data_IF_725083101023
#
_entry.id   IF_725083101023
#
_cell.length_a   1.000
_cell.length_b   1.000
_cell.length_c   1.000
_cell.angle_alpha   90.00
_cell.angle_beta   90.00
_cell.angle_gamma   90.00
#
_symmetry.space_group_name_H-M   'P 1'
#
loop_
_entity.id
_entity.type
_entity.pdbx_description
1 polymer ?
#
# COMPACT_ATOMS: atom_id res chain seq x y z
N UNK A 1 -70.39 50.38 19.96
CA UNK A 1 -69.79 50.30 20.65
C UNK A 1 -70.42 48.53 20.79
N UNK A 2 -68.94 47.83 20.66
CA UNK A 2 -68.96 46.30 20.86
C UNK A 2 -69.27 45.04 20.21
N UNK A 3 -68.20 44.32 19.78
CA UNK A 3 -68.44 42.79 19.74
C UNK A 3 -69.69 42.16 18.74
N UNK A 4 -68.90 41.26 17.78
CA UNK A 4 -69.67 40.59 16.92
C UNK A 4 -69.83 38.83 17.11
N UNK A 5 -71.36 38.65 16.62
CA UNK A 5 -71.78 36.95 16.03
C UNK A 5 -72.07 37.40 14.98
N UNK A 6 -71.76 36.30 14.14
CA UNK A 6 -72.55 35.34 14.63
C UNK A 6 -72.13 34.06 13.39
N UNK A 7 -72.55 32.57 13.57
CA UNK A 7 -72.70 31.41 13.55
C UNK A 7 -72.78 30.83 11.66
N UNK A 8 -72.24 29.72 11.56
CA UNK A 8 -72.16 28.91 10.63
C UNK A 8 -73.58 28.86 9.90
N UNK A 9 -73.52 28.19 8.57
CA UNK A 9 -74.66 27.18 7.78
C UNK A 9 -74.46 26.57 7.14
N UNK A 10 -74.74 25.38 7.13
CA UNK A 10 -75.27 24.16 6.40
C UNK A 10 -74.81 24.47 5.21
N UNK A 11 -74.28 23.22 4.13
CA UNK A 11 -74.64 21.44 3.92
C UNK A 11 -75.71 21.44 2.56
N UNK A 12 -74.72 20.65 1.65
CA UNK A 12 -75.05 19.72 0.87
C UNK A 12 -75.71 19.92 -0.61
N UNK A 13 -75.37 18.84 -1.63
CA UNK A 13 -76.03 18.19 -2.41
C UNK A 13 -75.36 18.64 -3.88
N UNK A 14 -75.11 17.94 -4.82
CA UNK A 14 -74.62 16.75 -5.51
C UNK A 14 -73.70 16.61 -6.36
N UNK A 15 -73.46 15.35 -6.72
CA UNK A 15 -72.37 14.78 -8.18
C UNK A 15 -72.64 15.27 -8.99
N UNK A 16 -71.38 15.65 -9.73
CA UNK A 16 -71.66 15.54 -11.28
C UNK A 16 -70.15 14.49 -12.25
N UNK A 17 -69.75 13.44 -12.07
CA UNK A 17 -69.24 12.53 -12.98
C UNK A 17 -68.31 13.20 -13.83
N UNK A 18 -66.64 13.70 -13.94
CA UNK A 18 -65.85 14.15 -14.55
C UNK A 18 -64.29 13.17 -14.32
N UNK A 19 -64.24 12.65 -13.11
CA UNK A 19 -62.75 12.45 -11.92
C UNK A 19 -62.59 11.51 -12.53
N UNK A 20 -62.96 10.57 -12.93
CA UNK A 20 -62.17 8.65 -13.16
C UNK A 20 -61.88 8.31 -14.16
N UNK A 21 -61.53 9.19 -15.19
CA UNK A 21 -60.80 8.91 -16.41
C UNK A 21 -59.46 9.00 -16.58
N UNK A 22 -59.05 9.93 -16.02
CA UNK A 22 -56.87 10.49 -15.90
C UNK A 22 -56.54 9.39 -15.10
N UNK A 23 -56.81 9.19 -13.78
CA UNK A 23 -55.78 8.41 -13.47
C UNK A 23 -55.69 6.87 -13.55
N UNK A 24 -56.30 6.38 -14.42
CA UNK A 24 -56.06 5.09 -15.14
C UNK A 24 -54.95 4.99 -16.62
N UNK A 25 -54.92 6.01 -17.13
CA UNK A 25 -54.05 5.78 -18.19
C UNK A 25 -52.23 5.75 -17.76
N UNK A 26 -52.22 6.58 -16.38
CA UNK A 26 -51.01 6.98 -15.60
C UNK A 26 -49.96 5.81 -15.22
N UNK A 27 -50.98 4.65 -14.61
CA UNK A 27 -50.70 3.46 -13.92
C UNK A 27 -50.15 2.80 -15.06
N UNK A 28 -51.11 2.37 -16.36
CA UNK A 28 -50.78 1.25 -17.43
C UNK A 28 -49.38 1.90 -18.02
N UNK A 29 -49.20 2.96 -17.80
CA UNK A 29 -47.87 3.64 -18.80
C UNK A 29 -46.87 3.12 -17.97
N UNK A 30 -46.81 3.10 -16.63
CA UNK A 30 -45.73 2.30 -15.70
C UNK A 30 -45.40 0.94 -15.64
N UNK A 31 -46.48 0.50 -15.83
CA UNK A 31 -46.13 -1.10 -15.82
C UNK A 31 -45.61 -1.66 -17.04
N UNK A 32 -45.66 -1.26 -18.05
CA UNK A 32 -45.63 -1.84 -19.95
C UNK A 32 -43.65 -1.02 -19.72
N UNK A 33 -43.67 0.10 -19.33
CA UNK A 33 -42.22 0.02 -18.97
C UNK A 33 -41.38 -1.05 -18.14
N UNK A 34 -42.36 -1.45 -17.03
CA UNK A 34 -41.42 -2.44 -16.03
C UNK A 34 -41.40 -3.52 -16.86
N UNK A 35 -41.99 -3.73 -17.79
CA UNK A 35 -42.18 -5.45 -18.51
C UNK A 35 -41.69 -5.06 -19.56
N UNK A 36 -41.00 -4.02 -20.49
CA UNK A 36 -39.45 -3.88 -21.44
C UNK A 36 -38.61 -3.77 -20.81
N UNK A 37 -38.41 -3.30 -19.76
CA UNK A 37 -37.38 -3.49 -18.52
C UNK A 37 -36.86 -4.49 -18.34
N UNK A 38 -38.08 -6.12 -18.00
CA UNK A 38 -37.84 -7.10 -17.75
C UNK A 38 -37.66 -7.96 -18.89
N UNK A 39 -37.57 -7.88 -19.96
CA UNK A 39 -37.46 -8.71 -21.54
C UNK A 39 -36.15 -8.18 -21.85
N UNK A 40 -35.94 -6.96 -21.28
CA UNK A 40 -34.66 -6.79 -21.94
C UNK A 40 -33.66 -7.19 -20.82
N UNK A 41 -33.91 -7.54 -19.35
CA UNK A 41 -32.77 -8.15 -18.62
C UNK A 41 -32.61 -9.36 -18.81
N UNK A 42 -33.81 -9.93 -18.97
CA UNK A 42 -34.15 -11.42 -19.34
C UNK A 42 -33.41 -12.26 -20.87
N UNK A 43 -33.09 -10.92 -21.44
CA UNK A 43 -32.13 -11.57 -22.93
C UNK A 43 -30.18 -11.49 -22.51
N UNK A 44 -30.25 -10.70 -21.62
CA UNK A 44 -28.84 -10.57 -21.72
C UNK A 44 -28.34 -11.89 -20.54
N UNK A 45 -29.20 -12.11 -19.70
CA UNK A 45 -29.00 -13.05 -18.81
C UNK A 45 -28.52 -14.62 -19.38
N UNK A 46 -28.91 -15.02 -20.17
CA UNK A 46 -28.34 -15.72 -21.29
C UNK A 46 -27.06 -15.93 -21.90
N UNK A 47 -26.71 -14.89 -22.07
CA UNK A 47 -25.13 -14.67 -23.00
C UNK A 47 -23.92 -14.89 -22.01
N UNK A 48 -23.81 -14.18 -20.70
CA UNK A 48 -23.10 -14.36 -19.41
C UNK A 48 -22.81 -15.48 -19.12
N UNK A 49 -23.42 -16.59 -19.12
CA UNK A 49 -22.92 -17.42 -18.12
C UNK A 49 -21.62 -18.52 -18.47
N UNK A 50 -21.14 -17.92 -20.05
CA UNK A 50 -19.01 -18.84 -19.91
C UNK A 50 -18.40 -17.93 -20.46
N UNK A 51 -18.16 -16.98 -19.36
CA UNK A 51 -17.16 -16.18 -19.43
C UNK A 51 -15.73 -16.59 -18.08
N UNK A 52 -14.95 -17.38 -18.54
CA UNK A 52 -14.47 -17.74 -17.06
C UNK A 52 -13.42 -16.36 -16.73
N UNK A 53 -13.45 -16.87 -15.20
CA UNK A 53 -12.56 -16.07 -14.16
C UNK A 53 -11.31 -15.25 -14.98
N UNK A 54 -11.25 -14.07 -14.75
CA UNK A 54 -10.29 -13.05 -15.64
C UNK A 54 -8.84 -13.50 -14.80
N UNK A 55 -9.15 -14.09 -13.55
CA UNK A 55 -7.98 -14.57 -12.66
C UNK A 55 -7.00 -15.82 -13.40
N UNK A 56 -7.60 -16.41 -14.40
CA UNK A 56 -6.86 -17.49 -15.01
C UNK A 56 -6.11 -17.13 -16.18
N UNK A 57 -6.18 -15.86 -16.67
CA UNK A 57 -5.66 -15.59 -17.80
C UNK A 57 -4.19 -15.61 -17.74
N UNK A 58 -3.69 -14.65 -16.74
CA UNK A 58 -2.26 -14.50 -16.25
C UNK A 58 -1.61 -15.43 -16.09
N UNK A 59 -1.91 -17.00 -15.80
CA UNK A 59 -1.06 -17.69 -15.86
C UNK A 59 0.15 -18.42 -16.94
N UNK A 60 -1.41 -18.08 -18.09
CA UNK A 60 -0.60 -18.91 -19.36
C UNK A 60 0.38 -18.20 -19.94
N UNK A 61 1.34 -17.18 -19.81
CA UNK A 61 2.87 -16.56 -20.67
C UNK A 61 3.97 -17.10 -19.53
N UNK A 62 3.74 -16.66 -18.28
CA UNK A 62 5.20 -17.51 -17.20
C UNK A 62 4.72 -19.13 -17.27
N UNK A 63 3.53 -19.71 -17.62
CA UNK A 63 3.44 -21.00 -17.74
C UNK A 63 4.07 -21.88 -18.90
N UNK A 64 4.28 -20.72 -20.70
CA UNK A 64 5.20 -20.87 -21.63
C UNK A 64 6.60 -20.89 -21.42
N UNK A 65 6.65 -19.71 -20.62
CA UNK A 65 8.36 -19.67 -20.41
C UNK A 65 8.88 -21.26 -19.72
N UNK A 66 8.39 -21.19 -18.52
CA UNK A 66 8.49 -22.60 -18.06
C UNK A 66 8.55 -23.68 -18.79
N UNK A 67 7.64 -24.00 -20.27
CA UNK A 67 7.43 -25.12 -20.83
C UNK A 67 8.51 -25.04 -22.07
N UNK A 68 9.50 -23.95 -22.17
CA UNK A 68 10.60 -23.67 -23.22
C UNK A 68 12.03 -24.24 -21.67
N UNK A 69 11.96 -24.98 -20.84
CA UNK A 69 12.77 -25.27 -19.34
C UNK A 69 12.68 -27.09 -19.45
N UNK A 70 11.31 -27.09 -19.85
CA UNK A 70 11.08 -28.71 -19.98
C UNK A 70 10.89 -29.44 -21.26
N UNK A 71 11.86 -29.93 -21.46
CA UNK A 71 11.81 -30.70 -23.04
C UNK A 71 10.69 -31.07 -23.56
N UNK A 72 10.55 -31.15 -24.83
CA UNK A 72 9.32 -31.43 -25.95
C UNK A 72 8.23 -32.36 -25.43
N UNK A 73 8.40 -33.38 -24.36
CA UNK A 73 7.24 -34.17 -23.77
C UNK A 73 6.56 -33.82 -22.60
N UNK A 74 6.82 -32.61 -21.81
CA UNK A 74 6.08 -32.10 -21.13
C UNK A 74 4.52 -31.75 -21.19
N UNK A 75 3.07 -32.77 -21.06
CA UNK A 75 2.11 -32.29 -21.54
C UNK A 75 0.99 -32.29 -20.33
N UNK A 76 1.66 -31.90 -19.09
CA UNK A 76 0.82 -31.78 -17.93
C UNK A 76 1.00 -29.96 -17.80
N UNK A 77 0.64 -29.20 -17.10
CA UNK A 77 0.36 -28.47 -16.23
C UNK A 77 1.10 -28.21 -15.02
N UNK A 78 2.51 -27.58 -14.83
CA UNK A 78 3.03 -27.58 -12.98
C UNK A 78 1.97 -27.66 -12.38
N UNK A 79 2.03 -28.40 -11.42
CA UNK A 79 1.19 -28.87 -10.13
C UNK A 79 1.31 -27.24 -9.42
N UNK A 80 0.05 -26.72 -8.73
CA UNK A 80 0.79 -25.12 -8.08
C UNK A 80 1.88 -25.04 -7.39
N UNK A 81 2.31 -26.39 -6.80
CA UNK A 81 3.92 -26.67 -5.79
C UNK A 81 4.60 -26.60 -6.67
N UNK A 82 4.93 -26.48 -7.59
CA UNK A 82 5.85 -26.47 -8.52
C UNK A 82 6.15 -25.15 -9.30
N UNK A 83 4.97 -24.47 -9.31
CA UNK A 83 4.91 -23.53 -10.05
C UNK A 83 5.32 -22.61 -8.35
N UNK A 84 4.69 -22.51 -7.65
CA UNK A 84 5.45 -21.86 -6.10
C UNK A 84 6.77 -22.34 -5.82
N UNK A 85 7.60 -23.00 -6.13
CA UNK A 85 8.66 -23.69 -5.83
C UNK A 85 9.42 -22.70 -7.05
N UNK A 86 9.24 -22.87 -8.11
CA UNK A 86 9.80 -22.05 -9.63
C UNK A 86 9.92 -20.35 -9.02
N UNK A 87 9.00 -20.08 -8.46
CA UNK A 87 8.62 -18.82 -8.25
C UNK A 87 9.34 -17.91 -6.98
N UNK A 88 9.85 -19.10 -6.12
CA UNK A 88 10.65 -19.26 -4.81
C UNK A 88 12.07 -18.87 -5.72
N UNK A 89 12.23 -19.83 -6.32
CA UNK A 89 13.79 -19.97 -7.01
C UNK A 89 14.03 -18.73 -7.86
N UNK A 90 12.85 -17.93 -8.45
CA UNK A 90 13.03 -16.88 -9.67
C UNK A 90 12.85 -15.46 -8.13
N UNK A 91 12.69 -15.74 -7.03
CA UNK A 91 12.52 -14.41 -5.83
C UNK A 91 14.29 -14.40 -5.54
N UNK A 92 14.53 -15.50 -5.09
CA UNK A 92 15.84 -15.48 -4.81
C UNK A 92 17.08 -15.22 -5.49
N UNK A 93 16.82 -15.55 -6.94
CA UNK A 93 17.71 -14.85 -7.67
C UNK A 93 18.17 -13.77 -8.38
N UNK A 94 16.74 -12.83 -7.92
CA UNK A 94 16.48 -11.61 -8.35
C UNK A 94 16.76 -10.79 -6.63
N UNK A 95 16.77 -11.29 -6.20
CA UNK A 95 17.32 -10.20 -4.18
C UNK A 95 18.84 -11.02 -4.31
N UNK A 96 19.17 -12.05 -4.72
CA UNK A 96 20.81 -11.75 -4.93
C UNK A 96 21.53 -11.19 -5.87
N UNK A 97 20.85 -10.72 -6.98
CA UNK A 97 21.90 -10.09 -7.74
C UNK A 97 21.53 -9.23 -7.59
N UNK A 98 20.34 -8.73 -7.31
CA UNK A 98 20.50 -6.48 -6.62
C UNK A 98 20.85 -6.16 -8.36
N UNK A 99 20.06 -6.39 -9.68
CA UNK A 99 20.30 -5.87 -10.67
C UNK A 99 19.56 -4.45 -10.56
N UNK A 100 21.03 -3.87 -11.72
CA UNK A 100 20.26 -2.57 -11.37
C UNK A 100 20.13 -2.12 -13.03
N UNK A 101 19.09 -1.75 -13.72
CA UNK A 101 18.51 -1.09 -14.89
C UNK A 101 19.04 -0.12 -15.29
N UNK A 102 19.02 0.26 -16.73
CA UNK A 102 19.88 1.80 -16.94
C UNK A 102 20.76 2.37 -16.50
N UNK A 103 22.01 0.94 -16.13
CA UNK A 103 23.20 1.73 -15.89
C UNK A 103 23.91 2.36 -17.19
N UNK A 104 23.43 1.97 -18.15
CA UNK A 104 24.18 2.24 -20.02
C UNK A 104 23.69 3.93 -19.83
N UNK A 105 22.76 4.38 -19.04
CA UNK A 105 22.39 6.00 -19.05
C UNK A 105 22.72 6.64 -18.43
N UNK A 106 22.47 6.31 -17.33
CA UNK A 106 22.36 6.99 -15.80
C UNK A 106 23.73 6.57 -14.82
N UNK A 107 24.93 5.63 -15.56
CA UNK A 107 26.16 5.30 -15.04
C UNK A 107 25.58 4.30 -13.69
N UNK A 108 26.41 3.52 -13.35
CA UNK A 108 26.51 2.23 -12.93
C UNK A 108 26.37 2.54 -11.05
N UNK A 109 25.92 1.55 -10.29
CA UNK A 109 25.94 1.64 -9.04
C UNK A 109 26.97 0.47 -8.43
N UNK A 110 27.05 0.81 -6.95
CA UNK A 110 27.83 -0.38 -6.59
C UNK A 110 27.34 -2.15 -6.21
N UNK A 111 27.76 -2.54 -6.57
CA UNK A 111 26.95 -3.91 -6.76
C UNK A 111 27.89 -5.43 -5.56
N UNK A 112 27.05 -6.75 -5.44
CA UNK A 112 27.64 -7.65 -4.73
C UNK A 112 29.34 -7.88 -5.73
N UNK A 113 29.66 -7.81 -6.92
CA UNK A 113 30.91 -7.90 -7.67
C UNK A 113 31.70 -7.07 -7.69
N UNK A 114 31.32 -5.90 -7.16
CA UNK A 114 32.06 -4.74 -7.22
C UNK A 114 31.74 -3.60 -6.18
N UNK A 115 31.59 -3.83 -4.82
CA UNK A 115 30.88 -3.14 -3.85
C UNK A 115 31.94 -1.81 -3.49
N UNK A 116 33.45 -1.68 -3.85
CA UNK A 116 34.20 -0.69 -3.76
C UNK A 116 34.09 0.75 -4.69
N UNK A 117 33.17 0.32 -5.71
CA UNK A 117 32.65 1.49 -6.89
C UNK A 117 32.07 2.46 -5.87
N UNK A 118 33.30 3.57 -6.21
CA UNK A 118 32.72 4.72 -5.70
C UNK A 118 31.89 5.68 -6.31
N UNK A 119 30.26 5.44 -6.47
CA UNK A 119 28.98 5.75 -6.79
C UNK A 119 28.19 5.95 -6.38
N UNK A 120 27.54 7.21 -6.01
CA UNK A 120 26.13 6.79 -5.56
C UNK A 120 24.94 7.68 -6.40
N UNK A 121 23.68 7.21 -5.82
CA UNK A 121 22.54 7.91 -6.41
C UNK A 121 22.28 9.29 -5.47
N UNK A 122 21.69 10.66 -6.23
CA UNK A 122 21.50 11.64 -6.22
C UNK A 122 20.52 11.37 -4.99
N UNK A 123 19.48 10.92 -5.46
CA UNK A 123 18.07 10.88 -4.76
C UNK A 123 17.68 8.75 -4.53
N UNK A 124 16.84 8.36 -3.63
CA UNK A 124 16.58 7.28 -3.29
C UNK A 124 15.21 7.33 -3.67
N UNK A 125 14.29 6.26 -4.31
CA UNK A 125 12.91 6.47 -3.83
C UNK A 125 12.62 4.38 -3.45
N UNK A 126 11.30 4.30 -2.76
CA UNK A 126 11.44 3.16 -2.56
C UNK A 126 9.59 2.56 -2.49
N UNK A 127 9.63 2.48 -3.53
CA UNK A 127 7.88 1.61 -4.03
C UNK A 127 7.50 0.65 -3.36
N UNK A 128 6.73 0.39 -2.28
CA UNK A 128 6.11 -0.95 -1.83
C UNK A 128 4.80 -1.02 -3.35
N UNK A 129 4.52 -1.98 -3.80
CA UNK A 129 3.92 -2.58 -4.83
C UNK A 129 3.10 -3.82 -4.09
N UNK A 130 2.15 -3.67 -4.37
CA UNK A 130 0.99 -5.15 -4.68
C UNK A 130 0.60 -5.56 -5.71
N UNK A 131 -0.51 -5.05 -6.32
CA UNK A 131 -0.92 -5.25 -7.76
C UNK A 131 -2.14 -4.54 -8.19
N UNK A 132 -1.55 -3.28 -8.81
CA UNK A 132 -2.22 -2.06 -8.44
C UNK A 132 -1.99 -1.38 -10.21
N UNK A 133 -1.65 -2.26 -11.22
CA UNK A 133 -0.97 -2.00 -12.46
C UNK A 133 -1.33 -0.14 -12.73
N UNK A 134 -2.70 -0.01 -12.87
CA UNK A 134 -3.72 1.43 -13.23
C UNK A 134 -2.73 2.67 -12.42
N UNK A 135 -3.11 2.62 -11.35
CA UNK A 135 -2.33 2.97 -10.11
C UNK A 135 -0.79 3.56 -10.15
N UNK A 136 -0.16 2.50 -10.64
CA UNK A 136 1.22 2.10 -10.69
C UNK A 136 1.73 3.32 -11.75
N UNK A 137 0.74 2.52 -13.21
CA UNK A 137 1.24 3.57 -14.33
C UNK A 137 0.90 5.40 -13.72
N UNK A 138 0.33 5.59 -13.07
CA UNK A 138 -0.06 7.47 -12.89
C UNK A 138 1.24 7.69 -11.92
N UNK A 139 1.68 6.57 -10.87
CA UNK A 139 2.95 6.90 -10.28
C UNK A 139 3.99 7.33 -10.83
N UNK A 140 4.67 6.29 -12.23
CA UNK A 140 5.41 6.15 -13.03
C UNK A 140 5.31 7.49 -13.67
N UNK A 141 4.35 8.19 -14.38
CA UNK A 141 4.23 9.06 -15.08
C UNK A 141 4.35 10.24 -14.39
N UNK A 142 3.98 10.58 -12.93
CA UNK A 142 4.24 11.47 -12.36
C UNK A 142 5.85 11.63 -12.26
N UNK A 143 6.82 10.33 -11.33
CA UNK A 143 7.84 10.32 -10.92
C UNK A 143 9.09 10.47 -12.66
N UNK A 144 8.42 10.62 -13.36
CA UNK A 144 9.11 10.90 -14.76
C UNK A 144 8.82 12.22 -14.98
N UNK A 145 8.31 13.11 -14.36
CA UNK A 145 8.45 14.55 -14.51
C UNK A 145 9.22 15.51 -13.40
N UNK A 146 9.22 14.83 -12.44
CA UNK A 146 10.58 15.26 -11.15
C UNK A 146 11.36 15.59 -11.80
N UNK A 147 11.93 16.81 -11.09
CA UNK A 147 13.23 17.53 -12.21
C UNK A 147 14.64 16.97 -10.96
N UNK A 148 15.45 16.23 -11.59
CA UNK A 148 16.48 15.16 -11.40
C UNK A 148 16.54 14.33 -11.37
N UNK A 149 15.00 13.79 -12.29
CA UNK A 149 14.97 12.22 -11.48
C UNK A 149 15.94 11.12 -11.86
N UNK A 150 16.37 12.07 -13.25
CA UNK A 150 17.81 11.09 -14.17
C UNK A 150 18.89 10.75 -13.23
N UNK A 151 19.25 11.44 -12.50
CA UNK A 151 20.17 11.04 -11.53
C UNK A 151 19.83 9.92 -10.19
N UNK A 152 18.61 9.30 -10.24
CA UNK A 152 18.15 8.98 -8.63
C UNK A 152 18.32 7.45 -8.95
N UNK A 153 17.56 6.39 -8.24
CA UNK A 153 18.08 4.94 -8.08
C UNK A 153 16.16 4.93 -7.45
N UNK A 154 15.55 4.43 -7.94
CA UNK A 154 14.14 4.04 -7.69
C UNK A 154 14.12 2.19 -7.58
N UNK A 155 13.48 1.80 -6.57
CA UNK A 155 13.62 0.66 -5.68
C UNK A 155 12.16 0.09 -5.62
N UNK A 156 11.99 -0.69 -6.72
CA UNK A 156 10.42 -1.23 -6.78
C UNK A 156 10.23 -2.74 -5.60
N UNK A 157 9.77 -2.70 -5.02
CA UNK A 157 9.45 -3.92 -3.82
C UNK A 157 8.58 -4.24 -3.84
N UNK A 158 8.25 -5.63 -4.20
CA UNK A 158 7.05 -6.83 -5.00
C UNK A 158 6.46 -7.63 -3.88
N UNK A 159 5.74 -7.56 -3.50
CA UNK A 159 5.33 -8.73 -2.44
C UNK A 159 4.35 -10.21 -4.35
N UNK A 160 3.77 -9.13 -5.04
CA UNK A 160 3.62 -9.99 -6.00
C UNK A 160 3.93 -9.98 -7.68
N UNK A 161 4.51 -11.45 -8.24
CA UNK A 161 5.12 -10.77 -9.55
C UNK A 161 4.18 -11.39 -10.34
N UNK A 162 4.23 -10.66 -11.15
CA UNK A 162 2.82 -10.31 -12.41
C UNK A 162 4.02 -9.86 -13.78
N UNK A 163 3.58 -10.41 -14.76
CA UNK A 163 4.45 -9.80 -15.93
C UNK A 163 3.81 -8.81 -15.98
N UNK A 164 2.89 -8.05 -16.14
CA UNK A 164 2.25 -6.64 -15.91
C UNK A 164 2.85 -5.87 -15.43
N UNK A 165 3.32 -6.30 -13.85
CA UNK A 165 3.87 -5.00 -13.34
C UNK A 165 5.50 -4.66 -13.71
N UNK A 166 5.81 -6.16 -14.19
CA UNK A 166 7.28 -6.44 -14.67
C UNK A 166 7.36 -5.38 -16.03
N UNK A 167 6.42 -5.76 -16.66
CA UNK A 167 6.27 -4.82 -17.90
C UNK A 167 6.65 -3.43 -17.80
N UNK A 168 5.71 -2.74 -16.52
CA UNK A 168 5.62 -1.62 -16.39
C UNK A 168 6.99 -1.48 -15.82
N UNK A 169 8.10 -1.86 -15.31
CA UNK A 169 8.68 -1.12 -14.70
C UNK A 169 10.03 -1.63 -15.60
N UNK A 170 10.06 -2.34 -16.41
CA UNK A 170 11.38 -2.32 -17.24
C UNK A 170 10.95 -1.62 -18.57
N UNK A 171 9.45 -0.65 -18.80
CA UNK A 171 9.24 0.42 -19.48
C UNK A 171 9.96 1.59 -19.24
N UNK A 172 10.56 1.83 -17.62
CA UNK A 172 11.05 2.97 -16.93
C UNK A 172 12.45 3.32 -18.10
N UNK A 173 12.50 4.25 -18.57
CA UNK A 173 13.54 5.13 -19.39
C UNK A 173 14.23 6.34 -18.62
N UNK A 174 13.73 7.20 -17.34
CA UNK A 174 13.72 8.24 -17.35
C UNK A 174 14.82 7.92 -15.85
N UNK A 175 15.06 7.12 -15.47
CA UNK A 175 16.14 6.98 -13.88
C UNK A 175 16.63 5.45 -13.91
N UNK A 176 17.47 5.09 -13.18
CA UNK A 176 18.21 3.87 -12.31
C UNK A 176 16.73 3.32 -12.22
N UNK A 177 16.76 2.06 -12.04
CA UNK A 177 14.94 0.92 -11.28
C UNK A 177 16.25 -0.39 -11.23
N UNK A 178 15.84 -0.86 -10.11
CA UNK A 178 15.95 -1.56 -9.25
C UNK A 178 14.89 -2.65 -8.71
N UNK A 179 14.54 -4.03 -9.11
CA UNK A 179 13.34 -5.17 -8.51
C UNK A 179 13.75 -5.60 -7.30
N UNK A 180 13.20 -5.49 -6.19
CA UNK A 180 13.39 -6.58 -5.21
C UNK A 180 12.06 -7.30 -4.92
N UNK A 181 11.82 -7.91 -4.09
CA UNK A 181 11.01 -8.80 -3.79
C UNK A 181 10.57 -9.76 -2.88
N UNK A 182 9.70 -9.35 -1.85
CA UNK A 182 9.52 -10.14 -0.73
C UNK A 182 8.78 -11.32 -0.58
N UNK A 183 10.14 -12.32 -0.16
CA UNK A 183 10.24 -13.75 -0.22
C UNK A 183 9.05 -14.44 0.62
N UNK A 184 8.02 -13.94 1.60
CA UNK A 184 7.52 -14.76 2.28
C UNK A 184 5.87 -14.22 1.86
N UNK A 185 6.08 -14.11 0.28
CA UNK A 185 4.81 -13.47 -0.43
C UNK A 185 3.38 -14.41 -0.13
N UNK A 186 1.77 -14.36 0.27
CA UNK A 186 0.67 -14.76 -0.11
C UNK A 186 0.72 -15.66 -1.27
N UNK A 187 1.27 -15.19 -2.70
CA UNK A 187 1.35 -15.78 -3.87
C UNK A 187 2.36 -16.66 -3.75
N UNK A 188 3.58 -17.04 -3.04
CA UNK A 188 4.63 -18.10 -3.31
C UNK A 188 4.70 -18.92 -2.02
N UNK A 189 3.50 -18.77 -0.91
CA UNK A 189 3.11 -19.50 0.07
C UNK A 189 1.67 -19.50 0.18
N UNK A 190 0.88 -19.91 -1.01
CA UNK A 190 -0.67 -19.85 -1.32
C UNK A 190 -1.63 -20.51 -0.20
N UNK A 191 -1.25 -21.86 0.36
CA UNK A 191 -2.24 -22.67 0.93
C UNK A 191 -1.67 -23.37 2.34
N UNK A 192 -0.42 -22.55 2.63
CA UNK A 192 0.23 -22.32 4.13
C UNK A 192 0.53 -21.13 5.05
N UNK A 193 0.97 -21.20 5.87
CA UNK A 193 1.81 -19.85 6.40
C UNK A 193 2.86 -19.07 5.26
N UNK A 194 3.10 -17.89 5.40
CA UNK A 194 2.50 -16.71 5.61
C UNK A 194 1.16 -16.34 4.62
N UNK A 195 1.18 -17.39 3.62
CA UNK A 195 -0.52 -17.12 3.28
C UNK A 195 -1.82 -17.84 4.03
N UNK A 196 -2.41 -18.25 3.68
CA UNK A 196 -3.49 -18.27 4.25
C UNK A 196 -3.82 -20.12 3.80
N UNK A 197 -3.34 -20.52 5.39
CA UNK A 197 -2.97 -21.92 5.84
C UNK A 197 -4.23 -22.88 5.32
N UNK A 198 -4.25 -23.88 4.79
CA UNK A 198 -5.66 -24.93 5.01
C UNK A 198 -6.39 -25.05 6.50
N UNK A 199 -5.12 -25.38 7.65
CA UNK A 199 -5.63 -25.76 8.75
C UNK A 199 -5.86 -24.21 9.82
N UNK A 200 -5.37 -23.19 9.39
CA UNK A 200 -6.46 -22.05 9.66
C UNK A 200 -7.24 -21.58 9.96
N UNK A 201 -8.37 -21.41 11.11
CA UNK A 201 -8.98 -20.56 11.60
C UNK A 201 -9.94 -19.64 10.65
N UNK A 202 -10.99 -19.94 10.20
CA UNK A 202 -11.28 -18.88 8.80
C UNK A 202 -11.56 -17.73 9.68
N UNK A 203 -10.90 -16.63 8.86
CA UNK A 203 -11.51 -14.92 9.10
C UNK A 203 -12.49 -14.59 9.24
N UNK A 204 -12.87 -13.57 10.07
CA UNK A 204 -13.80 -12.93 10.73
C UNK A 204 -14.68 -14.04 11.57
N UNK A 205 -14.34 -15.22 12.00
CA UNK A 205 -15.00 -15.90 13.10
C UNK A 205 -14.87 -15.33 14.15
N UNK A 206 -15.99 -15.18 15.36
CA UNK A 206 -15.58 -14.10 16.52
C UNK A 206 -15.55 -16.05 17.40
N UNK A 207 -14.59 -15.59 18.80
CA UNK A 207 -14.67 -16.64 19.85
C UNK A 207 -15.94 -16.91 19.74
N UNK A 208 -17.22 -16.44 19.90
CA UNK A 208 -18.58 -16.54 20.41
C UNK A 208 -19.46 -17.51 19.17
N UNK A 209 -18.70 -17.46 18.41
CA UNK A 209 -19.47 -18.61 16.68
C UNK A 209 -18.24 -19.58 16.33
N UNK A 210 -18.05 -20.22 18.16
CA UNK A 210 -16.88 -21.29 17.51
C UNK A 210 -17.63 -22.44 16.69
N UNK A 211 -17.15 -22.94 15.51
CA UNK A 211 -17.15 -23.86 14.94
C UNK A 211 -16.70 -25.05 15.78
N UNK A 212 -17.52 -26.35 16.10
CA UNK A 212 -16.99 -27.60 16.37
C UNK A 212 -15.60 -28.15 16.15
N UNK A 213 -15.21 -27.58 14.74
CA UNK A 213 -14.04 -28.16 14.04
C UNK A 213 -12.64 -27.30 15.23
N UNK A 214 -11.72 -28.10 15.39
CA UNK A 214 -10.73 -27.74 16.08
C UNK A 214 -9.57 -27.30 15.13
N UNK A 215 -9.73 -25.71 14.72
CA UNK A 215 -8.87 -25.73 13.35
C UNK A 215 -7.42 -25.07 14.65
N UNK A 216 -6.00 -24.47 13.55
CA UNK A 216 -4.56 -24.74 13.78
C UNK A 216 -4.12 -23.80 14.98
N UNK A 217 -4.77 -22.53 14.76
CA UNK A 217 -4.62 -21.04 15.79
C UNK A 217 -5.71 -20.47 16.27
N UNK A 218 -6.30 -21.89 16.82
CA UNK A 218 -7.75 -21.59 17.27
C UNK A 218 -7.36 -20.62 19.11
N UNK A 219 -6.23 -20.87 19.62
CA UNK A 219 -5.68 -20.65 20.75
C UNK A 219 -4.97 -19.01 20.59
N UNK A 220 -4.92 -18.62 19.73
CA UNK A 220 -4.53 -17.45 19.08
C UNK A 220 -5.09 -16.25 18.58
N UNK A 221 -6.11 -15.92 18.54
CA UNK A 221 -6.94 -15.01 18.30
C UNK A 221 -6.16 -13.77 18.61
N UNK A 222 -6.46 -12.63 17.66
CA UNK A 222 -6.27 -11.00 18.48
C UNK A 222 -6.82 -10.63 19.26
N UNK A 223 -6.24 -9.06 19.88
CA UNK A 223 -7.47 -8.63 20.91
C UNK A 223 -8.63 -8.15 20.65
N UNK A 224 -9.43 -8.56 19.54
CA UNK A 224 -11.04 -8.56 19.25
C UNK A 224 -11.26 -9.52 19.15
N UNK A 225 -10.73 -11.05 19.33
CA UNK A 225 -11.23 -12.71 19.07
C UNK A 225 -10.97 -12.71 17.02
N UNK A 226 -10.75 -11.97 16.43
CA UNK A 226 -10.34 -12.55 15.34
C UNK A 226 -9.46 -13.37 14.96
N UNK A 227 -9.31 -14.35 13.83
CA UNK A 227 -8.29 -15.02 13.29
C UNK A 227 -7.45 -14.44 12.21
N UNK A 228 -6.04 -14.72 12.12
CA UNK A 228 -4.94 -14.24 11.09
C UNK A 228 -5.71 -13.96 9.86
N UNK A 229 -5.34 -13.31 9.32
CA UNK A 229 -5.88 -13.40 7.62
C UNK A 229 -4.39 -12.97 6.86
N UNK A 230 -3.83 -13.93 6.01
CA UNK A 230 -2.66 -13.70 5.01
C UNK A 230 -2.58 -12.20 4.47
N UNK A 231 -3.48 -12.17 4.11
CA UNK A 231 -3.63 -10.39 2.85
C UNK A 231 -3.59 -9.89 3.84
N UNK A 232 -3.66 -9.27 4.93
CA UNK A 232 -4.23 -8.67 5.70
C UNK A 232 -2.33 -7.98 6.60
N UNK A 233 -1.91 -9.42 7.01
CA UNK A 233 -0.69 -9.25 7.43
C UNK A 233 0.64 -9.62 6.81
N UNK A 234 0.49 -9.31 5.35
CA UNK A 234 1.03 -9.19 4.43
C UNK A 234 1.79 -7.95 4.52
N UNK A 235 1.25 -7.33 4.53
CA UNK A 235 2.08 -5.49 4.43
C UNK A 235 2.70 -5.45 5.37
N UNK A 236 2.14 -5.08 6.70
CA UNK A 236 3.50 -5.19 7.81
C UNK A 236 4.61 -6.01 7.53
N UNK A 237 4.50 -7.27 7.34
CA UNK A 237 5.81 -7.93 7.26
C UNK A 237 6.95 -7.57 5.51
N UNK A 238 6.00 -7.77 4.50
CA UNK A 238 6.34 -6.69 3.35
C UNK A 238 7.54 -5.59 3.61
N UNK A 239 6.48 -4.49 4.69
CA UNK A 239 7.20 -3.08 5.05
C UNK A 239 8.52 -3.46 5.74
N UNK A 240 8.62 -4.34 6.82
CA UNK A 240 9.42 -4.17 7.75
C UNK A 240 10.58 -4.81 7.04
N UNK A 241 10.31 -5.90 5.96
CA UNK A 241 11.55 -6.63 5.17
C UNK A 241 12.54 -6.10 4.40
N UNK A 242 11.63 -5.00 3.58
CA UNK A 242 12.21 -3.96 2.40
C UNK A 242 13.14 -2.55 2.73
N UNK A 243 12.30 -2.76 4.14
CA UNK A 243 13.38 -1.68 5.27
C UNK A 243 14.00 -2.12 5.52
N UNK A 244 14.27 -2.85 6.48
CA UNK A 244 15.72 -3.50 6.96
C UNK A 244 16.71 -4.19 5.43
N UNK A 245 16.05 -5.18 4.17
CA UNK A 245 16.80 -5.39 2.87
C UNK A 245 17.43 -4.04 2.27
N UNK A 246 16.47 -3.14 2.03
CA UNK A 246 17.44 -1.69 1.74
C UNK A 246 18.56 -1.06 2.76
N UNK A 247 18.60 -0.90 4.24
CA UNK A 247 19.46 -0.54 4.29
C UNK A 247 20.67 -1.38 5.08
N UNK A 248 20.06 -2.82 5.23
CA UNK A 248 21.11 -3.39 5.94
C UNK A 248 21.85 -4.49 4.65
N UNK A 249 20.75 -4.72 3.81
CA UNK A 249 21.78 -6.06 2.57
C UNK A 249 21.47 -5.09 0.98
N UNK A 250 21.05 -4.26 0.83
CA UNK A 250 20.92 -3.54 -0.40
C UNK A 250 22.24 -3.28 -0.85
N UNK A 251 23.11 -3.72 -1.84
CA UNK A 251 24.83 -3.19 -2.21
C UNK A 251 24.79 -2.23 -2.65
N UNK A 252 23.70 -0.98 -3.89
CA UNK A 252 23.62 -0.14 -4.13
C UNK A 252 23.55 0.72 -3.36
N UNK A 253 23.28 1.11 -2.31
CA UNK A 253 22.84 2.45 -1.49
C UNK A 253 23.20 1.91 0.00
N UNK A 254 24.17 0.69 -0.15
CA UNK A 254 25.23 0.84 1.65
C UNK A 254 25.99 2.14 1.72
N UNK A 255 25.93 2.89 1.13
CA UNK A 255 26.81 4.31 1.55
C UNK A 255 26.19 5.35 1.15
N UNK A 256 24.60 5.24 0.92
CA UNK A 256 23.96 6.16 0.49
C UNK A 256 23.82 7.54 1.71
N UNK A 257 23.79 8.54 1.60
CA UNK A 257 24.08 9.14 2.91
C UNK A 257 22.81 9.88 3.35
N UNK A 258 21.72 9.91 1.95
CA UNK A 258 20.78 10.92 2.25
C UNK A 258 19.08 10.48 2.47
N UNK A 259 18.37 10.72 2.26
CA UNK A 259 16.91 10.05 3.23
C UNK A 259 16.45 9.08 2.03
N UNK A 260 16.06 8.43 2.22
CA UNK A 260 15.71 7.11 1.24
C UNK A 260 13.93 7.41 1.32
N UNK A 261 13.20 7.73 0.50
CA UNK A 261 11.76 7.93 0.39
C UNK A 261 11.48 6.94 0.00
N UNK A 262 9.88 6.68 1.05
CA UNK A 262 9.44 5.36 0.88
C UNK A 262 8.39 5.51 0.43
N UNK A 263 7.26 5.19 -0.50
CA UNK A 263 6.45 5.34 -0.95
C UNK A 263 5.62 4.20 -1.72
N UNK A 264 4.25 4.37 -2.02
CA UNK A 264 3.43 2.74 -2.33
C UNK A 264 2.77 3.41 -3.94
N UNK A 265 2.44 1.78 -4.53
CA UNK A 265 2.04 2.05 -5.66
C UNK A 265 0.51 3.15 -6.20
N UNK A 266 -0.18 3.56 -5.31
CA UNK A 266 -1.21 4.71 -5.35
C UNK A 266 -1.35 5.79 -5.41
N UNK A 267 0.51 6.47 -5.33
CA UNK A 267 0.70 7.99 -4.83
C UNK A 267 1.07 8.24 -6.28
N UNK A 268 0.89 9.94 -6.25
CA UNK A 268 0.87 11.00 -7.27
C UNK A 268 2.39 11.76 -6.48
N UNK A 269 3.52 11.85 -6.94
CA UNK A 269 4.07 12.90 -6.70
C UNK A 269 4.68 13.89 -7.71
N UNK A 270 4.92 15.51 -6.69
CA UNK A 270 4.69 16.70 -7.64
C UNK A 270 6.45 16.76 -8.10
N UNK A 271 6.73 17.59 -9.10
CA UNK A 271 7.78 17.65 -9.78
C UNK A 271 9.06 18.22 -8.64
N UNK A 272 8.51 18.91 -7.84
CA UNK A 272 9.87 19.64 -7.07
C UNK A 272 10.37 18.86 -5.39
N UNK A 273 9.55 17.85 -5.67
CA UNK A 273 10.02 16.61 -4.41
C UNK A 273 11.29 16.94 -4.09
N UNK A 274 12.19 16.40 -5.10
CA UNK A 274 13.75 16.36 -5.02
C UNK A 274 14.16 18.33 -4.03
N UNK A 275 14.03 18.90 -4.96
CA UNK A 275 13.85 20.21 -4.55
C UNK A 275 13.77 20.78 -2.92
N UNK A 276 12.87 20.26 -2.71
CA UNK A 276 12.25 20.49 -1.17
C UNK A 276 12.86 19.66 -0.52
N UNK A 277 13.26 18.21 -0.74
CA UNK A 277 13.64 17.29 -0.08
C UNK A 277 15.38 18.46 0.47
N UNK A 278 15.64 18.62 -0.46
CA UNK A 278 16.92 19.09 -0.13
C UNK A 278 16.91 20.66 0.40
N UNK A 279 15.80 20.97 0.73
CA UNK A 279 16.13 22.41 1.59
C UNK A 279 15.53 21.55 3.17
N UNK A 280 14.90 20.78 3.12
CA UNK A 280 14.00 19.98 4.39
C UNK A 280 16.14 19.52 4.70
N UNK A 281 17.00 19.22 4.16
CA UNK A 281 18.11 18.16 4.55
C UNK A 281 18.47 19.47 5.08
N UNK A 282 18.88 20.73 5.16
CA UNK A 282 19.23 21.89 5.51
C UNK A 282 19.02 22.37 7.18
N UNK A 283 17.70 21.61 7.55
CA UNK A 283 17.43 21.65 8.91
C UNK A 283 17.27 20.35 9.74
N UNK A 284 17.39 19.64 8.85
CA UNK A 284 17.54 17.98 9.34
C UNK A 284 18.72 17.53 8.54
N UNK A 285 19.48 17.21 8.91
CA UNK A 285 20.92 16.97 8.31
C UNK A 285 20.75 14.72 8.38
N UNK A 286 20.57 14.70 7.53
CA UNK A 286 20.49 12.37 7.74
C UNK A 286 21.08 12.04 8.84
N UNK A 287 22.13 12.63 9.20
CA UNK A 287 23.33 12.31 10.07
C UNK A 287 22.68 12.49 11.32
N UNK A 288 21.66 13.10 11.60
CA UNK A 288 21.65 13.69 13.32
C UNK A 288 20.23 12.48 13.31
N UNK A 289 19.81 11.65 13.17
CA UNK A 289 18.68 10.62 13.57
C UNK A 289 17.70 11.29 13.99
N UNK A 290 17.18 12.54 13.57
CA UNK A 290 16.02 13.14 14.31
C UNK A 290 15.01 12.55 13.96
N UNK A 291 14.63 12.06 13.00
CA UNK A 291 13.40 11.55 12.62
C UNK A 291 12.47 11.69 11.00
N UNK A 292 11.70 11.48 10.43
CA UNK A 292 11.63 11.52 9.22
C UNK A 292 11.07 12.73 8.46
N UNK A 293 11.04 12.93 7.05
CA UNK A 293 10.68 13.68 6.27
C UNK A 293 9.28 13.40 6.06
N UNK A 294 8.58 13.97 5.97
CA UNK A 294 7.28 13.63 5.90
C UNK A 294 6.55 14.38 4.36
N UNK A 295 5.91 13.73 3.25
CA UNK A 295 5.93 14.65 2.01
C UNK A 295 3.70 14.52 2.05
N UNK A 296 3.12 13.84 2.82
CA UNK A 296 1.51 13.91 2.52
C UNK A 296 1.52 15.16 3.63
N UNK A 297 -0.10 15.16 3.24
CA UNK A 297 -0.58 16.55 4.02
C UNK A 297 -0.96 16.26 5.26
N UNK A 298 -0.81 14.69 5.97
CA UNK A 298 -1.55 14.27 6.93
C UNK A 298 -0.78 15.23 8.10
N UNK A 299 -1.36 15.62 9.18
CA UNK A 299 -0.96 16.53 10.56
C UNK A 299 -0.25 17.54 10.50
N UNK A 300 0.21 18.56 9.71
CA UNK A 300 0.63 19.50 10.14
C UNK A 300 -0.06 20.59 9.85
N UNK A 301 -0.36 21.50 10.80
CA UNK A 301 -1.32 22.79 11.05
C UNK A 301 -1.25 23.15 9.77
N UNK A 302 -2.52 23.61 8.91
CA UNK A 302 -2.36 24.23 7.79
C UNK A 302 -2.61 26.15 8.05
N UNK A 303 -2.34 26.32 9.02
CA UNK A 303 -2.11 27.86 8.83
C UNK A 303 -1.37 28.72 8.18
N UNK A 304 -0.18 28.08 7.59
CA UNK A 304 0.92 28.41 6.68
C UNK A 304 0.74 28.01 5.47
N UNK A 305 0.94 28.66 4.19
CA UNK A 305 1.21 27.92 3.19
C UNK A 305 2.32 28.06 2.56
N UNK A 306 3.42 27.78 1.80
CA UNK A 306 4.59 27.72 0.90
C UNK A 306 5.96 27.32 1.25
N UNK A 307 6.24 28.18 2.49
CA UNK A 307 7.70 27.58 2.64
C UNK A 307 7.77 27.43 4.23
N UNK A 308 6.93 27.17 4.59
CA UNK A 308 6.81 26.89 6.99
C UNK A 308 6.67 25.18 6.80
N UNK A 309 7.96 24.73 7.57
CA UNK A 309 8.47 23.37 7.56
C UNK A 309 7.71 23.12 9.12
N UNK A 310 6.99 22.62 9.51
CA UNK A 310 6.41 21.70 11.01
C UNK A 310 7.15 21.25 11.32
N UNK A 311 7.90 20.74 12.48
CA UNK A 311 8.09 20.25 13.07
C UNK A 311 7.45 19.48 14.26
N UNK A 312 6.82 17.97 14.06
CA UNK A 312 5.83 17.63 15.05
C UNK A 312 6.67 16.14 15.43
N UNK A 313 5.09 15.50 16.37
CA UNK A 313 6.01 14.16 16.84
C UNK A 313 5.32 13.17 15.74
N UNK A 314 6.42 12.06 14.83
CA UNK A 314 5.50 11.26 13.75
C UNK A 314 4.07 10.51 14.64
N UNK A 315 3.34 10.65 13.50
CA UNK A 315 2.14 9.58 13.74
C UNK A 315 1.85 8.72 12.02
N UNK A 316 1.06 8.01 12.09
CA UNK A 316 0.87 6.89 11.23
C UNK A 316 0.36 7.62 9.51
N UNK A 317 1.61 8.25 8.83
CA UNK A 317 1.71 8.99 7.68
C UNK A 317 2.48 7.68 6.81
N UNK A 318 1.86 7.79 5.31
CA UNK A 318 2.27 6.65 4.30
C UNK A 318 3.19 7.48 3.84
N UNK A 319 4.34 8.33 3.94
CA UNK A 319 4.54 9.00 3.01
C UNK A 319 5.81 9.45 3.57
N UNK A 320 7.22 9.12 3.68
CA UNK A 320 8.40 9.29 4.33
C UNK A 320 9.68 9.07 3.57
N UNK A 321 10.79 10.19 4.30
CA UNK A 321 12.18 9.84 3.98
C UNK A 321 12.83 9.54 5.44
N UNK A 322 13.27 8.88 5.15
CA UNK A 322 14.18 7.81 6.27
C UNK A 322 15.58 7.77 6.10
N UNK A 323 16.42 8.24 6.88
CA UNK A 323 17.65 8.11 6.92
C UNK A 323 18.20 7.13 7.37
N UNK A 324 19.94 6.41 7.02
CA UNK A 324 20.12 5.60 7.63
C UNK A 324 20.92 5.90 8.82
N UNK A 325 21.30 6.86 9.44
CA UNK A 325 21.44 7.16 10.94
C UNK A 325 19.88 7.16 11.67
N UNK A 326 18.61 7.30 11.10
CA UNK A 326 17.33 6.86 12.17
C UNK A 326 17.25 5.45 11.92
N UNK A 327 17.24 5.03 10.98
CA UNK A 327 17.12 3.63 10.87
C UNK A 327 17.59 3.04 11.89
N UNK A 328 19.02 3.29 12.38
CA UNK A 328 19.81 2.54 13.13
C UNK A 328 19.22 2.43 14.48
N UNK A 329 18.71 3.34 14.53
CA UNK A 329 18.06 4.11 15.73
C UNK A 329 16.94 3.57 15.88
N UNK A 330 15.61 3.23 14.96
CA UNK A 330 14.64 2.63 14.87
C UNK A 330 14.70 1.46 15.09
N UNK A 331 15.41 0.71 14.66
CA UNK A 331 15.61 -1.08 14.29
C UNK A 331 15.60 -1.73 15.40
N UNK A 332 15.97 -0.70 16.84
CA UNK A 332 16.30 -0.94 17.90
C UNK A 332 15.14 -1.22 18.53
N UNK A 333 13.93 -0.31 18.13
CA UNK A 333 12.81 -0.59 18.97
C UNK A 333 12.10 -1.60 18.05
N UNK A 334 12.38 -2.20 16.61
CA UNK A 334 11.11 -2.95 15.96
C UNK A 334 10.71 -4.21 16.60
N UNK A 335 11.28 -4.74 17.58
CA UNK A 335 10.93 -5.66 18.39
C UNK A 335 9.45 -5.60 19.16
N UNK A 336 9.00 -4.10 19.45
CA UNK A 336 8.00 -3.64 19.96
C UNK A 336 7.26 -3.53 18.54
N UNK A 337 7.51 -3.27 17.58
CA UNK A 337 6.74 -3.41 15.97
C UNK A 337 5.95 -4.70 15.42
N UNK A 338 7.14 -5.72 16.42
CA UNK A 338 6.38 -7.02 16.09
C UNK A 338 5.59 -7.70 16.65
N UNK A 339 5.63 -7.34 18.06
CA UNK A 339 5.00 -7.88 19.10
C UNK A 339 3.38 -7.28 19.42
N UNK A 340 3.57 -5.74 18.97
CA UNK A 340 2.16 -4.88 19.10
C UNK A 340 0.97 -5.19 17.60
N UNK A 341 0.09 -5.79 18.00
CA UNK A 341 -0.99 -6.55 17.91
C UNK A 341 -2.12 -5.43 16.66
N UNK A 342 -1.12 -5.65 16.15
CA UNK A 342 -1.69 -4.29 14.66
C UNK A 342 -1.42 -4.34 13.30
N UNK A 343 -2.08 -5.08 12.65
CA UNK A 343 -1.23 -5.30 11.33
C UNK A 343 -0.71 -3.68 10.73
N UNK A 344 -1.42 -3.42 10.62
CA UNK A 344 -0.79 -1.83 9.89
C UNK A 344 0.50 -1.53 10.64
N UNK A 345 1.44 -1.22 9.48
CA UNK A 345 2.98 -0.86 10.07
C UNK A 345 2.63 0.22 10.77
N UNK A 346 2.09 1.14 10.10
CA UNK A 346 1.88 3.32 10.16
C UNK A 346 1.65 3.29 11.51
N UNK A 347 -0.07 2.58 12.05
CA UNK A 347 -0.13 2.53 13.80
C UNK A 347 0.99 1.77 14.87
N UNK A 348 1.39 0.64 14.50
CA UNK A 348 2.53 0.05 15.08
C UNK A 348 3.73 1.16 14.67
N UNK A 349 4.50 1.71 14.25
CA UNK A 349 5.58 2.70 14.24
C UNK A 349 4.89 3.81 15.37
N UNK A 350 3.45 4.17 15.36
CA UNK A 350 3.49 5.40 16.23
C UNK A 350 3.19 4.84 17.73
N UNK A 351 2.76 3.67 17.34
CA UNK A 351 2.95 2.80 19.00
C UNK A 351 4.28 2.88 19.59
N UNK A 352 5.41 2.12 18.79
CA UNK A 352 6.93 2.19 18.74
C UNK A 352 7.27 3.45 19.04
N UNK A 353 7.11 4.88 18.62
CA UNK A 353 7.32 5.86 18.61
C UNK A 353 6.84 6.16 20.26
N UNK A 354 5.79 6.14 21.00
CA UNK A 354 5.17 6.25 21.95
C UNK A 354 6.17 5.35 23.16
N UNK A 355 6.01 3.87 22.95
CA UNK A 355 6.04 2.90 24.09
C UNK A 355 7.79 2.48 24.10
N UNK A 356 8.35 2.61 22.95
CA UNK A 356 9.95 2.64 22.86
C UNK A 356 11.12 3.64 22.58
N UNK A 357 10.59 4.56 22.10
CA UNK A 357 11.10 6.21 21.72
C UNK A 357 11.03 6.76 22.88
N UNK A 358 9.75 7.10 23.59
CA UNK A 358 9.26 8.00 24.31
C UNK A 358 9.10 9.31 23.62
N UNK A 359 8.45 9.49 22.74
CA UNK A 359 7.85 10.37 21.80
C UNK A 359 8.90 11.02 21.21
N UNK A 360 10.02 10.37 20.83
CA UNK A 360 11.01 11.45 20.27
C UNK A 360 11.94 10.86 19.18
N UNK A 361 10.66 9.96 18.18
CA UNK A 361 10.29 10.29 16.88
C UNK A 361 9.76 11.07 16.05
N UNK A 362 10.30 12.20 15.68
CA UNK A 362 9.71 13.31 14.99
C UNK A 362 9.86 12.77 13.71
N UNK A 363 9.04 14.26 13.21
CA UNK A 363 8.39 14.26 11.70
C UNK A 363 8.56 16.15 11.06
N UNK A 364 9.49 16.06 10.13
CA UNK A 364 8.83 17.12 9.36
C UNK A 364 8.33 17.57 8.44
N UNK A 365 7.52 18.51 7.84
CA UNK A 365 6.59 18.20 6.59
C UNK A 365 6.15 19.96 6.36
N UNK A 366 5.86 20.03 5.00
CA UNK A 366 5.80 21.19 4.72
C UNK A 366 4.13 21.54 4.59
N UNK A 367 4.01 22.79 5.57
CA UNK A 367 2.67 23.47 5.93
C UNK A 367 1.87 23.34 4.52
N UNK A 368 0.80 23.38 4.53
CA UNK A 368 -0.08 23.43 3.46
C UNK A 368 -0.33 22.79 2.26
N UNK A 369 0.72 22.02 1.46
CA UNK A 369 1.24 21.80 0.39
C UNK A 369 2.00 20.44 0.07
N UNK A 370 1.36 18.97 0.41
CA UNK A 370 2.15 18.01 0.62
C UNK A 370 2.81 17.83 -1.16
N UNK A 371 4.03 17.50 -1.04
CA UNK A 371 4.44 17.10 -2.40
C UNK A 371 4.17 15.26 -2.93
N UNK A 372 3.30 14.50 -1.85
CA UNK A 372 3.04 14.11 -2.61
C UNK A 372 1.31 13.72 -2.03
N UNK A 373 0.31 13.04 -2.82
CA UNK A 373 -0.77 12.79 -2.98
C UNK A 373 -1.36 11.31 -2.91
N UNK A 374 -2.06 11.06 -2.20
CA UNK A 374 -2.75 9.49 -2.57
C UNK A 374 -3.91 9.57 -3.37
N UNK A 375 -4.09 8.63 -3.52
CA UNK A 375 -5.25 8.13 -4.98
C UNK A 375 -5.65 6.85 -4.58
N UNK A 376 -5.61 6.41 -3.87
CA UNK A 376 -6.11 5.09 -3.32
C UNK A 376 -7.61 5.25 -3.00
N UNK A 377 -8.28 6.00 -2.95
CA UNK A 377 -9.90 5.68 -3.20
C UNK A 377 -10.47 5.00 -4.07
N UNK A 378 -9.81 4.21 -4.98
CA UNK A 378 -10.34 3.05 -5.78
C UNK A 378 -9.44 1.98 -5.33
N UNK A 379 -10.25 0.68 -4.90
CA UNK A 379 -9.31 -0.65 -4.60
C UNK A 379 -8.89 -0.63 -3.78
N UNK A 380 -8.39 0.07 -2.52
CA UNK A 380 -7.57 -0.33 -1.52
C UNK A 380 -8.27 -1.07 -0.46
N UNK A 381 -7.43 -1.24 0.45
CA UNK A 381 -7.80 -2.08 1.38
C UNK A 381 -8.38 -1.47 2.59
N UNK A 382 -8.40 0.00 2.41
CA UNK A 382 -10.13 0.20 3.03
C UNK A 382 -10.92 1.30 2.44
N UNK A 383 -10.82 0.69 1.31
CA UNK A 383 -11.50 1.67 0.13
C UNK A 383 -12.51 0.76 -0.90
N UNK A 384 -13.58 0.45 -0.67
CA UNK A 384 -14.27 -0.27 -1.67
C UNK A 384 -15.84 0.28 -2.76
N UNK A 385 -14.90 1.64 -3.31
CA UNK A 385 -15.69 2.32 -4.42
C UNK A 385 -15.43 1.08 -5.68
N UNK A 386 -16.60 0.89 -6.20
CA UNK A 386 -16.65 -0.17 -7.34
C UNK A 386 -16.27 0.41 -8.58
N UNK A 387 -16.67 2.33 -8.88
CA UNK A 387 -16.82 2.75 -9.60
C UNK A 387 -15.51 4.07 -9.83
N UNK A 388 -14.71 3.45 -9.58
CA UNK A 388 -13.42 4.20 -9.32
C UNK A 388 -11.92 3.98 -10.17
N UNK A 389 -11.87 4.93 -11.04
CA UNK A 389 -10.17 5.37 -12.01
C UNK A 389 -9.51 6.09 -11.19
N UNK A 390 -8.70 5.31 -11.10
CA UNK A 390 -7.03 5.71 -10.58
C UNK A 390 -6.79 7.08 -11.29
N UNK A 391 -6.72 6.58 -12.84
CA UNK A 391 -6.57 8.23 -13.78
C UNK A 391 -7.63 9.44 -13.85
N UNK A 392 -8.41 8.83 -13.34
CA UNK A 392 -9.38 10.18 -13.39
C UNK A 392 -9.40 10.79 -12.57
N UNK A 393 -9.05 10.08 -10.75
CA UNK A 393 -8.74 11.20 -9.78
C UNK A 393 -7.26 11.95 -10.30
N UNK A 394 -6.28 11.50 -10.67
CA UNK A 394 -4.85 11.88 -11.08
C UNK A 394 -5.67 13.10 -11.76
N UNK A 395 -6.03 12.96 -13.01
CA UNK A 395 -6.28 13.92 -13.99
C UNK A 395 -7.52 15.04 -13.26
N UNK A 396 -8.10 14.35 -12.30
CA UNK A 396 -8.42 15.84 -11.54
C UNK A 396 -7.08 16.46 -10.68
N UNK A 397 -6.48 16.28 -9.60
CA UNK A 397 -5.33 16.38 -9.26
C UNK A 397 -4.54 17.28 -10.12
N UNK A 398 -4.23 16.68 -11.28
CA UNK A 398 -3.22 17.66 -11.97
C UNK A 398 -3.50 18.36 -12.86
N UNK A 399 -5.35 18.82 -13.07
CA UNK A 399 -5.83 19.94 -13.09
C UNK A 399 -5.73 21.16 -11.73
N UNK A 400 -6.01 20.84 -11.07
CA UNK A 400 -5.76 21.26 -9.62
C UNK A 400 -4.37 22.40 -9.13
N UNK A 401 -3.71 20.70 -9.26
CA UNK A 401 -2.15 21.42 -8.92
C UNK A 401 -1.67 23.02 -9.47
N UNK A 402 -1.81 23.25 -11.07
CA UNK A 402 -1.24 24.73 -11.53
C UNK A 402 -1.77 25.92 -10.54
N UNK A 403 -2.90 25.66 -10.12
CA UNK A 403 -4.13 26.43 -9.49
C UNK A 403 -3.82 26.78 -8.00
N UNK A 404 -3.41 25.65 -7.04
CA UNK A 404 -3.46 25.28 -5.85
C UNK A 404 -2.06 25.40 -5.36
N UNK A 405 -1.10 24.53 -5.84
CA UNK A 405 -0.12 24.29 -5.93
C UNK A 405 1.89 25.06 -6.49
N UNK A 406 0.86 25.13 -7.77
CA UNK A 406 2.20 25.78 -9.08
C UNK A 406 2.44 27.05 -8.46
N UNK A 407 2.25 28.17 -7.47
CA UNK A 407 2.47 29.31 -7.48
C UNK A 407 3.57 28.97 -6.05
N UNK A 408 3.79 28.04 -5.70
CA UNK A 408 4.45 27.58 -4.42
C UNK A 408 5.39 25.94 -4.64
N UNK A 409 5.28 25.53 -5.85
CA UNK A 409 6.72 24.65 -6.43
C UNK A 409 7.42 25.45 -6.44
N UNK A 410 8.90 24.62 -5.97
CA UNK A 410 10.57 25.44 -6.11
C UNK A 410 10.61 26.38 -4.93
N UNK A 411 10.40 26.64 -3.66
CA UNK A 411 10.27 27.60 -2.92
C UNK A 411 12.04 27.72 -3.00
N UNK A 412 12.57 29.25 -2.69
CA UNK A 412 13.19 29.21 -2.75
C UNK A 412 14.57 29.04 -1.51
N UNK A 413 13.74 28.89 -0.16
CA UNK A 413 13.99 29.01 1.27
C UNK A 413 12.80 28.04 1.82
N UNK A 414 12.77 27.83 3.18
CA UNK A 414 12.22 27.14 3.91
C UNK A 414 12.50 27.67 5.59
N UNK A 415 11.54 28.04 6.25
CA UNK A 415 11.30 28.61 7.59
C UNK A 415 10.77 27.51 8.32
N UNK A 416 11.24 27.31 9.59
CA UNK A 416 10.97 25.87 10.38
C UNK A 416 10.08 26.60 11.49
N UNK A 417 9.01 25.58 11.33
CA UNK A 417 8.33 26.25 13.13
C UNK A 417 8.07 25.16 13.65
N UNK A 418 8.67 25.04 14.98
CA UNK A 418 8.74 24.10 15.96
C UNK A 418 7.26 23.89 16.14
N UNK A 419 6.01 23.24 16.04
CA UNK A 419 4.67 22.97 16.95
C UNK A 419 5.23 21.94 17.75
N UNK A 420 4.53 22.64 19.13
CA UNK A 420 4.45 22.37 20.74
C UNK A 420 3.53 21.40 21.08
N UNK A 421 2.55 21.26 19.87
CA UNK A 421 1.51 20.20 20.71
C UNK A 421 1.90 18.96 20.55
N UNK A 422 2.28 18.04 21.64
CA UNK A 422 1.93 16.57 22.13
C UNK A 422 0.73 16.12 22.39
N UNK A 423 0.36 15.36 21.38
CA UNK A 423 -0.90 14.82 21.51
C UNK A 423 -0.52 12.94 22.11
N UNK A 424 -0.35 12.06 22.73
CA UNK A 424 0.04 10.93 23.26
C UNK A 424 -0.79 10.42 22.36
N UNK A 425 -0.02 9.02 21.89
CA UNK A 425 -1.17 8.08 21.26
C UNK A 425 -2.05 7.77 22.21
N UNK A 426 -2.77 8.04 21.71
CA UNK A 426 -4.07 7.64 22.90
C UNK A 426 -5.39 6.32 22.29
N UNK A 427 -4.84 5.78 20.81
CA UNK A 427 -5.98 4.21 20.48
C UNK A 427 -5.53 2.97 20.78
N UNK A 428 -6.18 2.04 20.79
CA UNK A 428 -5.91 0.99 21.32
C UNK A 428 -5.43 0.19 19.71
N UNK A 429 -4.97 -0.75 19.83
CA UNK A 429 -4.09 -1.76 18.48
C UNK A 429 -5.73 -2.24 17.67
N UNK A 430 -5.41 -1.91 15.91
CA UNK A 430 -6.35 -2.14 15.41
C UNK A 430 -6.56 -4.10 14.86
N UNK A 431 -5.66 -4.64 15.96
CA UNK A 431 -5.80 -6.55 15.73
C UNK A 431 -5.27 -6.77 14.41
N UNK A 432 -5.70 -7.79 13.97
CA UNK A 432 -5.17 -9.08 12.61
C UNK A 432 -3.56 -9.37 12.83
N UNK A 433 -2.92 -9.28 14.49
CA UNK A 433 -1.73 -9.64 14.27
C UNK A 433 -1.21 -10.36 15.82
N UNK A 434 -2.62 -11.15 16.06
CA UNK A 434 -2.65 -11.76 17.17
C UNK A 434 -1.90 -13.10 17.03
N UNK A 435 -1.52 -13.74 16.00
CA UNK A 435 -0.83 -14.94 15.56
C UNK A 435 0.89 -14.71 15.79
N UNK A 436 1.01 -15.81 16.65
CA UNK A 436 2.73 -16.41 17.27
C UNK A 436 3.08 -16.24 16.36
N UNK A 437 2.85 -16.88 14.78
CA UNK A 437 3.53 -16.94 13.73
C UNK A 437 4.08 -15.78 12.86
N UNK A 438 3.19 -15.40 12.73
CA UNK A 438 3.53 -13.42 12.56
C UNK A 438 4.51 -12.86 13.05
N UNK A 439 4.44 -12.78 14.45
CA UNK A 439 4.97 -12.11 15.38
C UNK A 439 6.67 -12.60 15.34
N UNK A 440 6.54 -14.11 15.29
CA UNK A 440 7.85 -14.66 15.30
C UNK A 440 8.58 -14.79 13.15
N UNK A 441 7.71 -14.45 12.87
CA UNK A 441 8.37 -14.12 11.06
C UNK A 441 9.27 -12.92 11.34
N UNK A 442 7.96 -12.37 11.84
CA UNK A 442 8.81 -10.74 12.28
C UNK A 442 9.93 -10.18 12.55
N UNK A 443 9.95 -11.07 13.80
CA UNK A 443 11.31 -10.94 14.86
C UNK A 443 12.18 -12.14 13.79
N UNK A 444 11.88 -13.15 12.78
CA UNK A 444 12.69 -13.63 12.92
C UNK A 444 13.72 -12.59 11.30
N UNK A 445 13.14 -11.56 10.46
CA UNK A 445 13.22 -10.81 9.55
C UNK A 445 14.25 -9.64 10.69
N UNK A 446 13.83 -9.10 11.39
CA UNK A 446 14.43 -8.44 12.65
C UNK A 446 15.43 -8.54 13.05
N UNK A 447 16.04 -9.81 13.15
CA UNK A 447 17.11 -10.31 13.69
C UNK A 447 18.06 -11.53 12.52
N UNK A 448 17.33 -11.72 11.89
CA UNK A 448 18.08 -11.98 10.18
C UNK A 448 18.32 -13.67 10.86
N UNK A 449 17.33 -14.55 11.96
CA UNK A 449 17.70 -15.46 12.28
C UNK A 449 15.96 -16.11 12.55
N UNK A 450 16.01 -17.31 12.04
CA UNK A 450 14.88 -18.26 12.79
C UNK A 450 14.46 -18.63 13.96
N UNK A 451 13.29 -17.81 14.65
CA UNK A 451 13.30 -18.04 15.78
C UNK A 451 12.44 -19.53 16.21
N UNK A 452 12.84 -19.88 17.31
CA UNK A 452 12.02 -21.27 17.86
C UNK A 452 10.59 -21.24 17.68
N UNK A 453 9.83 -20.38 17.58
CA UNK A 453 8.30 -20.37 17.20
C UNK A 453 8.35 -20.33 15.70
N UNK A 454 8.89 -19.74 14.71
CA UNK A 454 9.25 -20.73 13.66
C UNK A 454 9.25 -21.97 13.07
N UNK A 455 10.62 -22.33 13.66
CA UNK A 455 11.02 -24.06 13.55
C UNK A 455 10.01 -24.96 14.40
N UNK A 456 9.08 -24.48 14.71
CA UNK A 456 8.35 -25.44 15.42
C UNK A 456 7.22 -25.46 14.75
N UNK A 457 6.21 -24.48 14.41
CA UNK A 457 5.30 -24.19 13.95
C UNK A 457 5.32 -23.92 12.38
N UNK A 458 5.92 -23.26 11.45
CA UNK A 458 6.06 -23.00 10.23
C UNK A 458 7.77 -23.44 9.75
N UNK A 459 8.22 -24.50 10.25
CA UNK A 459 9.26 -25.62 9.58
C UNK A 459 9.59 -25.38 8.05
N UNK A 460 8.91 -25.29 7.31
CA UNK A 460 8.98 -25.42 5.78
C UNK A 460 9.51 -23.77 5.37
N UNK A 461 9.07 -22.81 5.99
CA UNK A 461 10.00 -21.79 5.74
C UNK A 461 11.35 -21.57 5.44
N UNK A 462 12.17 -22.72 6.45
CA UNK A 462 13.09 -23.23 6.22
C UNK A 462 14.26 -23.32 4.96
N UNK A 463 12.93 -24.29 5.01
CA UNK A 463 13.71 -24.84 3.56
C UNK A 463 13.77 -24.24 1.99
N UNK A 464 12.07 -23.11 1.76
CA UNK A 464 11.74 -22.73 0.93
C UNK A 464 12.08 -21.24 0.46
N UNK A 465 12.52 -20.57 2.02
CA UNK A 465 12.88 -19.31 1.46
C UNK A 465 13.46 -18.61 2.79
N UNK A 466 14.50 -17.87 2.23
CA UNK A 466 15.66 -17.31 2.80
C UNK A 466 15.18 -16.07 3.52
N UNK A 467 15.52 -15.97 4.64
CA UNK A 467 15.03 -14.54 5.33
C UNK A 467 15.45 -13.28 4.61
N UNK A 468 16.85 -13.08 3.18
CA UNK A 468 16.73 -12.01 2.29
C UNK A 468 16.92 -12.36 0.89
#
# INVERSE_FOLDING_TARGET
MQRPAPCEFRSRYALSRTIVMVLSCRFFARIAIALTCFLALGINIVLFTRLPSRSASHRSKFQSALMSLAGPDAKEKPTQNLFNASLRGYIRRMNAEQHIANEKSFGRLPSQDNPGLQSSPASVFVIQMHNRPDELEVLLSSLSKVKGIKESLIIFSMDVVSDVLIKLINGVQFARTASIFFPHSIQTFSDIFPGTGIDDCPDGVYLTKRSDEKCFNEKWPDTYGHYRNGSITQTKHHWLWKTKFIFEHFEPIRNYPGYVIFLEDDLYVLEDILHVTRLMEKFWDPKEARGFLAFSDEHPPQDHKGTVLYEFPWRNSIVMGISRAMWKELSRCMASFCNYDDYNWDWSLQFVNSNCMGGRLLAVALSGLPRVYHLGECRGMHHNKNNCSAKEIADKLINKIPKQEGPNLYPEKLEIIKSAVWVGYSGGPNGGWGDPRDRALCVSILENRWTPVIKSLAPHLMDYSPIY
#
